data_IF_783643460408
#
_entry.id   IF_783643460408
#
_cell.length_a   1.000
_cell.length_b   1.000
_cell.length_c   1.000
_cell.angle_alpha   90.00
_cell.angle_beta   90.00
_cell.angle_gamma   90.00
#
_symmetry.space_group_name_H-M   'P 1'
#
loop_
_entity.id
_entity.type
_entity.pdbx_description
1 polymer ?
#
# COMPACT_ATOMS: atom_id res chain seq x y z
N UNK A 1 15.70 -72.76 15.70
CA UNK A 1 15.43 -71.63 16.58
C UNK A 1 16.27 -70.24 16.09
N UNK A 2 16.09 -69.25 15.39
CA UNK A 2 16.56 -68.78 14.16
C UNK A 2 16.46 -67.53 14.78
N UNK A 3 17.47 -67.06 15.52
CA UNK A 3 17.62 -65.60 15.99
C UNK A 3 17.58 -64.20 14.94
N UNK A 4 16.17 -63.60 15.11
CA UNK A 4 16.16 -62.22 14.09
C UNK A 4 17.21 -60.99 14.91
N UNK A 5 18.71 -61.10 13.94
CA UNK A 5 19.67 -59.88 14.42
C UNK A 5 18.55 -58.30 13.66
N UNK A 6 18.20 -57.44 14.66
CA UNK A 6 17.87 -56.37 13.96
C UNK A 6 18.90 -55.17 13.62
N UNK A 7 19.77 -54.89 12.61
CA UNK A 7 20.49 -54.00 12.04
C UNK A 7 19.76 -52.78 12.51
N UNK A 8 20.00 -51.96 13.79
CA UNK A 8 20.52 -50.59 13.61
C UNK A 8 21.09 -49.33 12.90
N UNK A 9 20.14 -48.90 12.24
CA UNK A 9 20.48 -48.00 11.04
C UNK A 9 21.17 -46.93 11.88
N UNK A 10 22.03 -46.06 12.41
CA UNK A 10 22.91 -44.58 12.70
C UNK A 10 22.45 -43.93 11.87
N UNK A 11 21.30 -43.13 11.75
CA UNK A 11 21.02 -41.92 11.31
C UNK A 11 22.06 -40.56 11.74
N UNK A 12 23.15 -40.17 11.04
CA UNK A 12 24.15 -39.30 11.10
C UNK A 12 23.05 -38.07 11.04
N UNK A 13 23.37 -37.30 12.35
CA UNK A 13 22.88 -36.08 12.35
C UNK A 13 23.87 -35.49 11.84
N UNK A 14 23.75 -34.91 10.64
CA UNK A 14 24.55 -33.41 10.12
C UNK A 14 23.78 -32.47 9.85
N UNK A 15 23.59 -31.56 10.68
CA UNK A 15 23.72 -30.15 10.74
C UNK A 15 22.77 -29.69 8.82
N UNK A 16 21.51 -29.58 9.69
CA UNK A 16 20.66 -28.99 8.74
C UNK A 16 20.40 -27.36 9.61
N UNK A 17 21.55 -26.66 9.45
CA UNK A 17 21.04 -25.27 9.98
C UNK A 17 20.30 -24.58 8.69
N UNK A 18 19.05 -23.65 9.06
CA UNK A 18 18.27 -23.49 8.12
C UNK A 18 18.78 -22.21 7.48
N UNK A 19 18.79 -22.52 6.36
CA UNK A 19 19.58 -21.02 5.22
C UNK A 19 18.16 -19.91 5.68
N UNK A 20 19.32 -19.09 6.74
CA UNK A 20 17.98 -17.68 6.96
C UNK A 20 18.76 -17.01 5.63
N UNK A 21 17.54 -17.01 4.58
CA UNK A 21 17.21 -15.96 3.70
C UNK A 21 17.08 -15.10 4.63
N UNK A 22 17.58 -13.66 4.79
CA UNK A 22 17.08 -12.48 4.98
C UNK A 22 16.57 -11.57 4.65
N UNK A 23 15.48 -11.92 4.17
CA UNK A 23 14.25 -11.41 3.76
C UNK A 23 14.02 -10.28 4.34
N UNK A 24 14.40 -9.16 4.52
CA UNK A 24 14.26 -7.52 5.26
C UNK A 24 12.54 -7.31 5.02
N UNK A 25 11.76 -8.67 5.18
CA UNK A 25 10.09 -8.07 4.76
C UNK A 25 9.96 -6.92 6.11
N UNK A 26 10.23 -5.55 6.04
CA UNK A 26 9.42 -4.58 6.84
C UNK A 26 8.15 -5.05 6.26
N UNK A 27 7.26 -5.28 6.97
CA UNK A 27 6.04 -4.67 6.55
C UNK A 27 5.24 -3.43 7.13
N UNK A 28 4.77 -2.38 6.11
CA UNK A 28 4.08 -1.36 6.10
C UNK A 28 2.61 -1.79 6.37
N UNK A 29 2.04 -2.46 6.95
CA UNK A 29 0.21 -2.24 7.04
C UNK A 29 0.08 -0.94 7.90
N UNK A 30 -0.99 -0.79 7.05
CA UNK A 30 -2.01 0.41 7.96
C UNK A 30 -3.23 -0.41 8.88
N UNK A 31 -3.17 0.94 10.10
CA UNK A 31 -3.81 -0.05 11.28
C UNK A 31 -5.19 -0.66 11.07
N UNK A 32 -5.79 -1.64 10.87
CA UNK A 32 -7.03 -2.40 10.69
C UNK A 32 -7.61 -1.76 11.93
N UNK A 33 -8.85 -2.29 11.65
CA UNK A 33 -9.87 -2.29 12.95
C UNK A 33 -10.99 -1.46 13.07
N UNK A 34 -11.83 -1.89 13.68
CA UNK A 34 -12.95 -0.55 14.15
C UNK A 34 -12.94 0.59 14.93
N UNK A 35 -11.66 0.83 15.55
CA UNK A 35 -11.56 2.03 16.51
C UNK A 35 -11.23 3.29 15.86
N UNK A 36 -11.62 4.62 16.21
CA UNK A 36 -11.29 5.87 15.64
C UNK A 36 -10.48 6.30 14.91
N UNK A 37 -9.53 5.46 14.81
CA UNK A 37 -8.09 5.82 14.47
C UNK A 37 -7.49 4.63 13.15
N UNK A 38 -8.68 3.62 12.90
CA UNK A 38 -8.51 2.83 11.78
C UNK A 38 -8.36 3.74 10.30
N UNK A 39 -7.98 2.55 9.59
CA UNK A 39 -7.94 3.33 8.05
C UNK A 39 -9.16 3.28 7.76
N UNK A 40 -10.44 2.28 7.80
CA UNK A 40 -11.47 1.60 7.42
C UNK A 40 -12.58 3.23 7.79
N UNK A 41 -12.18 3.80 8.89
CA UNK A 41 -13.02 5.05 9.58
C UNK A 41 -12.79 6.24 8.73
N UNK A 42 -11.58 6.51 8.30
CA UNK A 42 -10.90 7.75 8.13
C UNK A 42 -10.12 7.57 6.29
N UNK A 43 -10.40 6.74 5.76
CA UNK A 43 -10.08 6.63 4.19
C UNK A 43 -11.45 7.20 3.27
N UNK A 44 -11.47 8.59 2.90
CA UNK A 44 -12.60 8.91 2.49
C UNK A 44 -12.34 8.87 0.97
N UNK A 45 -11.11 8.49 0.58
CA UNK A 45 -10.30 8.51 -1.12
C UNK A 45 -10.88 7.43 -1.99
N UNK A 46 -11.30 6.61 -1.86
CA UNK A 46 -11.97 5.73 -3.03
C UNK A 46 -13.39 6.12 -3.76
N UNK A 47 -13.16 6.63 -4.48
CA UNK A 47 -14.60 7.25 -5.62
C UNK A 47 -14.94 6.13 -6.10
N UNK A 48 -15.94 5.68 -6.06
CA UNK A 48 -16.73 4.88 -6.53
C UNK A 48 -16.98 5.08 -8.51
N UNK A 49 -17.32 5.92 -8.36
CA UNK A 49 -17.73 6.61 -9.29
C UNK A 49 -16.29 6.54 -10.68
N UNK A 50 -14.92 6.87 -9.85
CA UNK A 50 -14.01 6.33 -10.67
C UNK A 50 -13.93 4.81 -11.09
N UNK A 51 -13.83 4.22 -10.49
CA UNK A 51 -13.97 2.37 -10.11
C UNK A 51 -14.66 2.30 -11.19
N UNK A 52 -15.67 2.48 -11.17
CA UNK A 52 -17.15 2.14 -12.51
C UNK A 52 -16.91 2.54 -13.54
N UNK A 53 -16.06 3.91 -13.56
CA UNK A 53 -15.52 4.35 -15.40
C UNK A 53 -14.30 3.72 -15.76
N UNK A 54 -13.39 3.51 -15.06
CA UNK A 54 -12.46 2.71 -15.22
C UNK A 54 -12.64 0.86 -15.56
N UNK A 55 -13.80 0.57 -15.24
CA UNK A 55 -14.00 -0.66 -15.62
C UNK A 55 -14.64 -0.65 -17.43
N UNK A 56 -13.69 -1.67 -17.79
CA UNK A 56 -14.59 -1.98 -18.91
C UNK A 56 -14.62 -2.88 -19.49
N UNK A 57 -15.69 -3.51 -19.41
CA UNK A 57 -16.20 -5.20 -19.91
C UNK A 57 -15.44 -6.03 -21.23
N UNK A 58 -14.74 -6.88 -20.73
CA UNK A 58 -14.33 -7.77 -22.01
C UNK A 58 -14.88 -8.73 -21.61
N UNK A 59 -15.64 -9.47 -22.70
CA UNK A 59 -16.29 -11.53 -22.20
C UNK A 59 -15.25 -12.04 -21.82
N UNK A 60 -15.95 -12.53 -20.63
CA UNK A 60 -14.70 -13.51 -20.09
C UNK A 60 -15.34 -14.71 -20.78
N UNK A 61 -14.92 -15.81 -21.22
CA UNK A 61 -15.20 -17.11 -21.70
C UNK A 61 -16.25 -17.91 -20.97
N UNK A 62 -17.27 -18.15 -21.59
CA UNK A 62 -18.36 -18.65 -21.48
C UNK A 62 -18.59 -20.06 -20.37
N UNK A 63 -17.34 -20.97 -21.09
CA UNK A 63 -17.06 -21.98 -20.30
C UNK A 63 -15.99 -21.70 -18.96
N UNK A 64 -16.03 -20.68 -18.97
CA UNK A 64 -14.69 -20.71 -17.37
C UNK A 64 -15.65 -21.28 -15.93
N UNK A 65 -14.83 -22.07 -15.59
CA UNK A 65 -15.91 -22.78 -14.45
C UNK A 65 -16.16 -21.77 -12.82
N UNK A 66 -15.34 -20.82 -12.58
CA UNK A 66 -14.85 -20.10 -11.81
C UNK A 66 -14.32 -18.71 -12.51
N UNK A 67 -15.10 -17.41 -11.34
CA UNK A 67 -14.35 -16.54 -11.85
C UNK A 67 -13.37 -15.55 -10.85
N UNK A 68 -12.01 -15.63 -10.69
CA UNK A 68 -11.11 -15.40 -9.84
C UNK A 68 -10.78 -14.31 -9.96
N UNK A 69 -11.42 -13.32 -9.15
CA UNK A 69 -10.52 -12.06 -9.23
C UNK A 69 -9.76 -11.67 -7.61
N UNK A 70 -8.90 -10.81 -7.51
CA UNK A 70 -8.10 -10.60 -6.45
C UNK A 70 -7.83 -9.04 -6.38
N UNK A 71 -8.07 -8.43 -4.79
CA UNK A 71 -7.53 -7.20 -4.57
C UNK A 71 -6.44 -7.11 -3.71
N UNK A 72 -5.15 -6.19 -4.17
CA UNK A 72 -3.93 -6.59 -3.80
C UNK A 72 -3.87 -5.21 -3.31
N UNK A 73 -3.68 -5.11 -1.83
CA UNK A 73 -3.36 -4.37 -0.59
C UNK A 73 -5.15 -3.71 -0.23
N UNK A 74 -6.07 -4.97 0.05
CA UNK A 74 -7.21 -4.73 0.48
C UNK A 74 -7.80 -3.85 1.57
N UNK A 75 -6.73 -3.76 2.55
CA UNK A 75 -6.55 -3.16 3.62
C UNK A 75 -7.86 -3.58 4.72
N UNK A 76 -8.62 -3.54 5.46
CA UNK A 76 -9.57 -3.88 6.81
C UNK A 76 -10.67 -3.12 6.69
N UNK A 77 -10.88 -1.96 5.54
CA UNK A 77 -12.28 -0.81 5.46
C UNK A 77 -13.23 -1.41 4.91
N UNK A 78 -14.56 -0.78 4.36
CA UNK A 78 -15.37 -0.45 3.47
C UNK A 78 -15.04 -0.67 2.28
N UNK A 79 -13.99 0.04 2.25
CA UNK A 79 -14.13 0.54 0.60
C UNK A 79 -13.50 -0.69 -0.09
N UNK A 80 -13.03 -1.74 0.18
CA UNK A 80 -12.79 -2.90 -0.82
C UNK A 80 -13.84 -3.23 -1.00
N UNK A 81 -14.72 -3.08 -0.41
CA UNK A 81 -15.99 -3.87 -0.38
C UNK A 81 -16.77 -3.41 -1.46
N UNK A 82 -16.83 -2.33 -1.66
CA UNK A 82 -17.11 -0.72 -2.41
C UNK A 82 -17.02 -1.20 -3.45
N UNK A 83 -15.41 -0.97 -3.95
CA UNK A 83 -15.00 -1.67 -5.16
C UNK A 83 -15.17 -2.56 -5.43
N UNK A 84 -15.23 -3.74 -4.60
CA UNK A 84 -15.59 -5.06 -5.27
C UNK A 84 -17.30 -5.00 -6.03
N UNK A 85 -18.09 -4.39 -5.32
CA UNK A 85 -19.19 -4.58 -5.89
C UNK A 85 -19.61 -3.99 -7.05
N UNK A 86 -18.94 -2.77 -6.81
CA UNK A 86 -18.81 -1.82 -8.63
C UNK A 86 -18.12 -2.99 -9.22
N UNK A 87 -17.20 -3.54 -9.36
CA UNK A 87 -17.02 -4.54 -10.45
C UNK A 87 -17.45 -5.66 -10.34
N UNK A 88 -18.32 -5.78 -9.62
CA UNK A 88 -19.16 -7.44 -9.81
C UNK A 88 -20.50 -6.59 -10.87
N UNK A 89 -20.66 -5.27 -10.35
CA UNK A 89 -22.51 -5.29 -11.19
C UNK A 89 -21.68 -5.00 -12.64
N UNK A 90 -20.01 -4.82 -12.56
CA UNK A 90 -19.97 -4.19 -14.07
C UNK A 90 -19.62 -5.51 -15.17
N UNK A 91 -19.21 -6.87 -13.86
CA UNK A 91 -19.50 -8.02 -14.40
C UNK A 91 -20.92 -8.85 -14.59
N UNK A 92 -21.55 -8.32 -14.19
CA UNK A 92 -23.31 -8.98 -13.82
C UNK A 92 -23.82 -8.57 -15.16
N UNK A 93 -23.55 -6.77 -15.27
CA UNK A 93 -23.98 -6.34 -16.46
C UNK A 93 -23.94 -6.81 -17.90
N UNK A 94 -22.06 -7.39 -17.88
CA UNK A 94 -21.84 -8.07 -19.41
C UNK A 94 -22.42 -9.46 -19.09
N UNK A 95 -22.78 -9.83 -18.56
CA UNK A 95 -22.99 -11.24 -18.61
C UNK A 95 -24.77 -11.40 -19.04
N UNK A 96 -25.31 -10.67 -18.32
CA UNK A 96 -26.79 -10.82 -18.65
C UNK A 96 -27.34 -9.83 -20.62
N UNK A 97 -26.15 -9.15 -20.75
CA UNK A 97 -25.84 -8.04 -22.15
C UNK A 97 -25.60 -9.53 -23.26
N UNK A 98 -25.03 -10.56 -22.54
CA UNK A 98 -24.84 -11.64 -23.43
C UNK A 98 -25.24 -13.04 -23.33
N UNK A 99 -26.23 -12.76 -22.36
CA UNK A 99 -27.10 -13.88 -22.11
C UNK A 99 -26.25 -15.21 -21.35
N UNK A 100 -25.51 -14.83 -20.57
CA UNK A 100 -25.19 -15.21 -19.83
C UNK A 100 -25.39 -15.25 -18.19
N UNK A 101 -26.39 -14.43 -18.04
CA UNK A 101 -26.47 -14.67 -16.52
C UNK A 101 -26.34 -15.72 -15.59
N UNK A 102 -26.50 -16.90 -15.98
CA UNK A 102 -26.21 -17.85 -14.89
C UNK A 102 -24.76 -18.12 -14.76
N UNK A 103 -23.85 -17.60 -14.93
CA UNK A 103 -22.62 -17.74 -14.30
C UNK A 103 -21.93 -16.72 -13.96
N UNK A 104 -23.05 -15.82 -13.12
CA UNK A 104 -22.29 -14.63 -11.79
C UNK A 104 -22.30 -15.45 -10.48
N UNK A 105 -22.49 -16.26 -10.50
CA UNK A 105 -22.80 -17.25 -8.80
C UNK A 105 -21.46 -17.80 -8.92
N UNK A 106 -20.10 -18.07 -9.56
CA UNK A 106 -18.97 -18.76 -9.63
C UNK A 106 -17.91 -17.52 -9.21
N UNK A 107 -18.43 -16.44 -8.62
CA UNK A 107 -17.15 -15.49 -8.62
C UNK A 107 -16.57 -15.76 -7.00
N UNK A 108 -15.19 -15.81 -7.45
CA UNK A 108 -13.87 -15.86 -5.92
C UNK A 108 -13.20 -14.82 -5.88
N UNK A 109 -13.57 -13.86 -4.49
CA UNK A 109 -12.39 -12.73 -4.21
C UNK A 109 -11.20 -12.90 -3.56
N UNK A 110 -10.56 -12.63 -3.88
CA UNK A 110 -9.29 -12.78 -3.08
C UNK A 110 -8.75 -11.56 -2.60
N UNK A 111 -9.02 -10.87 -1.58
CA UNK A 111 -8.25 -10.19 -0.26
C UNK A 111 -7.13 -10.44 0.24
N UNK A 112 -6.11 -9.32 -0.27
CA UNK A 112 -4.34 -9.82 -0.25
C UNK A 112 -4.40 -8.15 0.27
N UNK A 113 -3.48 -8.44 1.94
CA UNK A 113 -3.12 -7.37 1.74
C UNK A 113 -1.04 -8.06 2.67
N UNK A 114 -0.74 -7.73 3.61
CA UNK A 114 0.58 -7.66 3.97
C UNK A 114 0.20 -9.32 5.04
N UNK A 115 0.98 -9.57 5.62
CA UNK A 115 0.67 -10.96 6.63
C UNK A 115 0.25 -10.45 7.83
N UNK A 116 0.63 -8.97 8.50
CA UNK A 116 0.34 -8.76 9.49
C UNK A 116 -1.00 -8.22 9.62
N UNK A 117 -1.33 -7.73 8.61
CA UNK A 117 -2.75 -7.11 8.20
C UNK A 117 -3.93 -7.82 9.23
N UNK A 118 -5.31 -7.23 9.67
CA UNK A 118 -5.89 -7.79 10.33
C UNK A 118 -7.15 -8.01 9.59
N UNK A 119 -7.14 -9.69 9.02
CA UNK A 119 -7.96 -10.23 8.35
C UNK A 119 -8.95 -10.52 9.18
N UNK A 120 -9.01 -10.84 10.45
CA UNK A 120 -10.15 -11.27 11.31
C UNK A 120 -11.30 -9.94 10.70
N UNK A 121 -10.56 -8.74 10.98
CA UNK A 121 -11.43 -7.53 10.69
C UNK A 121 -12.10 -7.37 9.39
N UNK A 122 -11.19 -8.22 7.95
CA UNK A 122 -11.70 -7.84 6.94
C UNK A 122 -12.79 -8.93 6.65
N UNK A 123 -13.00 -10.47 7.51
CA UNK A 123 -13.82 -11.50 7.22
C UNK A 123 -14.75 -11.08 8.15
N UNK A 124 -14.79 -9.97 9.45
CA UNK A 124 -15.95 -9.70 9.96
C UNK A 124 -16.99 -9.16 9.52
N UNK A 125 -16.12 -8.06 7.99
CA UNK A 125 -16.83 -6.99 7.53
C UNK A 125 -17.40 -7.17 6.70
N UNK A 126 -17.52 -8.48 5.88
CA UNK A 126 -18.21 -8.94 4.77
C UNK A 126 -19.70 -8.77 4.61
N UNK A 127 -19.94 -8.17 3.54
CA UNK A 127 -21.28 -8.27 3.37
C UNK A 127 -22.04 -9.44 3.49
N UNK A 128 -23.15 -9.35 3.82
CA UNK A 128 -24.04 -10.62 4.39
C UNK A 128 -24.55 -11.84 3.05
N UNK A 129 -24.91 -10.39 2.04
CA UNK A 129 -25.87 -10.75 1.14
C UNK A 129 -25.26 -11.28 -0.51
N UNK A 130 -23.26 -11.21 -0.11
CA UNK A 130 -22.65 -11.13 -1.14
C UNK A 130 -22.99 -12.10 -1.79
N UNK A 131 -22.35 -12.28 -3.60
CA UNK A 131 -22.56 -12.66 -4.36
C UNK A 131 -21.53 -13.39 -4.97
N UNK A 132 -20.50 -13.87 -3.97
CA UNK A 132 -18.54 -14.33 -4.34
C UNK A 132 -18.70 -14.84 -2.81
N UNK A 133 -17.89 -16.07 -3.36
CA UNK A 133 -17.23 -16.24 -2.04
C UNK A 133 -15.77 -15.82 -1.83
N UNK A 134 -15.43 -15.23 -0.33
CA UNK A 134 -14.56 -14.52 0.03
C UNK A 134 -12.90 -15.49 0.45
N UNK A 135 -11.91 -15.15 0.17
CA UNK A 135 -10.60 -15.84 0.52
C UNK A 135 -9.22 -14.79 1.31
N UNK A 136 -8.89 -15.14 1.75
CA UNK A 136 -7.58 -14.46 2.43
C UNK A 136 -6.41 -14.32 2.13
N UNK A 137 -5.84 -13.42 1.05
CA UNK A 137 -4.19 -13.86 0.81
C UNK A 137 -3.24 -13.06 1.30
N UNK A 138 -2.65 -13.87 2.55
CA UNK A 138 -1.45 -12.60 3.26
C UNK A 138 -0.42 -12.88 2.51
N UNK A 139 0.64 -11.74 2.55
CA UNK A 139 1.48 -11.54 1.78
C UNK A 139 1.99 -10.38 0.93
N UNK A 140 3.29 -10.04 0.48
CA UNK A 140 3.38 -8.76 -0.05
C UNK A 140 3.22 -9.09 -1.64
N UNK A 141 2.22 -8.07 -2.16
CA UNK A 141 1.67 -8.64 -3.95
C UNK A 141 2.37 -7.75 -4.63
N UNK A 142 3.79 -7.88 -4.14
CA UNK A 142 5.19 -7.61 -5.33
C UNK A 142 5.84 -8.60 -5.82
N UNK A 143 5.16 -9.99 -4.86
CA UNK A 143 6.08 -11.08 -5.25
C UNK A 143 4.63 -12.17 -5.52
N UNK A 144 4.62 -13.62 -6.53
CA UNK A 144 3.64 -14.55 -6.77
C UNK A 144 3.21 -15.10 -5.60
N UNK A 145 1.84 -14.68 -5.71
CA UNK A 145 0.76 -15.23 -4.65
C UNK A 145 -0.16 -16.60 -5.49
N UNK A 146 -0.10 -16.49 -6.47
CA UNK A 146 -1.42 -17.18 -6.97
C UNK A 146 -0.22 -17.89 -7.55
N UNK A 147 -1.02 -19.66 -8.36
CA UNK A 147 -0.85 -20.33 -9.35
C UNK A 147 -0.69 -19.17 -10.72
N UNK A 148 -0.05 -19.59 -11.84
CA UNK A 148 0.08 -19.56 -12.88
C UNK A 148 -1.52 -19.47 -13.48
N UNK A 149 -1.63 -18.41 -14.31
CA UNK A 149 -3.18 -18.22 -14.98
C UNK A 149 -3.96 -18.46 -14.22
N UNK A 150 -4.42 -17.60 -12.76
CA UNK A 150 -5.38 -18.37 -12.05
C UNK A 150 -6.38 -17.16 -12.26
N UNK A 151 -5.73 -15.64 -11.95
CA UNK A 151 -6.57 -14.77 -11.93
C UNK A 151 -7.17 -14.27 -13.37
N UNK A 152 -8.96 -14.25 -13.24
CA UNK A 152 -9.02 -13.39 -14.46
C UNK A 152 -8.87 -12.11 -13.84
N UNK A 153 -9.13 -11.21 -12.88
CA UNK A 153 -8.48 -9.55 -12.73
C UNK A 153 -7.88 -9.47 -11.77
N UNK A 154 -7.11 -8.06 -11.78
CA UNK A 154 -6.40 -8.08 -10.53
C UNK A 154 -7.19 -6.59 -10.58
N UNK A 155 -7.54 -6.33 -9.13
CA UNK A 155 -7.22 -4.67 -8.44
C UNK A 155 -6.61 -4.40 -7.87
N UNK A 156 -6.10 -3.12 -7.69
CA UNK A 156 -5.68 -2.39 -6.56
C UNK A 156 -5.39 -1.18 -6.01
N UNK A 157 -6.14 -0.96 -5.46
CA UNK A 157 -6.05 1.09 -5.14
C UNK A 157 -5.48 1.28 -4.13
N UNK A 158 -4.66 2.87 -4.16
CA UNK A 158 -3.72 3.01 -3.60
C UNK A 158 -2.82 2.72 -2.78
N UNK A 159 -2.36 1.14 -3.18
CA UNK A 159 -1.47 0.47 -2.57
C UNK A 159 -0.14 0.95 -3.12
N UNK A 160 -0.25 0.97 -4.56
CA UNK A 160 1.05 0.71 -5.13
C UNK A 160 1.84 1.86 -4.71
N UNK A 161 1.55 2.92 -3.80
CA UNK A 161 2.44 3.87 -3.76
C UNK A 161 3.26 3.72 -2.28
N UNK A 162 2.94 2.83 -1.94
CA UNK A 162 3.76 2.35 -0.68
C UNK A 162 4.73 1.35 -1.31
N UNK A 163 6.32 1.67 -0.51
CA UNK A 163 7.93 1.00 -1.26
C UNK A 163 7.67 0.12 -0.16
N UNK A 164 8.43 -1.57 -0.92
CA UNK A 164 9.11 -2.52 -0.24
C UNK A 164 9.79 -2.51 1.41
N UNK A 165 9.99 -1.44 0.61
CA UNK A 165 11.30 -1.09 1.66
C UNK A 165 11.92 0.27 1.73
N UNK A 166 12.47 1.20 2.63
CA UNK A 166 13.20 2.18 2.61
C UNK A 166 14.54 2.23 2.28
N UNK A 167 14.91 3.25 0.93
CA UNK A 167 15.91 3.44 0.42
C UNK A 167 16.91 3.45 1.40
N UNK A 168 18.41 2.10 1.69
CA UNK A 168 19.24 2.09 2.42
C UNK A 168 20.33 3.93 2.53
N UNK A 169 19.82 4.26 1.33
CA UNK A 169 21.07 5.36 1.02
C UNK A 169 20.24 6.73 1.46
N UNK A 170 19.41 6.99 1.88
CA UNK A 170 18.52 7.47 2.91
C UNK A 170 18.65 7.42 3.96
N UNK A 171 18.78 6.27 4.70
CA UNK A 171 19.26 5.88 6.39
C UNK A 171 20.48 5.98 6.68
N UNK A 172 21.59 6.43 6.21
CA UNK A 172 23.01 6.24 6.31
C UNK A 172 23.52 7.54 5.94
N UNK A 173 24.13 7.94 7.07
CA UNK A 173 24.85 9.17 6.82
C UNK A 173 26.29 9.49 6.05
N UNK A 174 26.86 7.96 5.32
CA UNK A 174 27.88 7.91 4.58
C UNK A 174 27.50 8.54 3.23
N UNK A 175 26.24 7.99 2.69
CA UNK A 175 25.69 8.53 1.51
C UNK A 175 25.66 9.76 1.25
N UNK A 176 25.32 10.60 -0.15
CA UNK A 176 25.16 11.93 -0.33
C UNK A 176 23.57 12.08 -0.04
N UNK A 177 22.53 10.81 -0.30
CA UNK A 177 21.35 10.83 -0.15
C UNK A 177 20.48 10.32 1.03
N UNK A 178 21.78 10.40 2.20
CA UNK A 178 20.91 10.51 3.15
C UNK A 178 20.15 12.16 3.84
N UNK A 179 18.94 11.35 3.96
CA UNK A 179 17.52 12.30 4.57
C UNK A 179 17.70 13.54 5.35
N UNK A 180 18.97 13.28 6.12
CA UNK A 180 19.16 14.40 6.98
C UNK A 180 18.20 14.60 8.62
N UNK A 181 17.36 13.81 8.70
CA UNK A 181 16.15 13.94 9.54
C UNK A 181 14.86 14.31 9.30
N UNK A 182 14.79 14.17 7.81
CA UNK A 182 13.51 14.22 7.35
C UNK A 182 12.70 13.04 7.45
N UNK A 183 11.47 13.19 7.15
CA UNK A 183 10.94 11.63 7.26
C UNK A 183 10.23 11.44 5.86
N UNK A 184 10.67 12.03 5.31
CA UNK A 184 10.17 11.59 3.41
C UNK A 184 11.17 12.38 2.23
N UNK A 185 10.72 12.06 1.14
CA UNK A 185 11.90 12.82 0.14
C UNK A 185 11.20 14.65 -0.53
N UNK A 186 9.87 14.67 0.48
CA UNK A 186 9.23 16.09 -0.21
C UNK A 186 10.70 16.99 0.47
N UNK A 187 10.45 17.76 -0.13
CA UNK A 187 11.68 18.98 -0.14
C UNK A 187 13.08 18.75 0.13
N UNK A 188 13.34 17.61 -0.01
CA UNK A 188 14.99 16.87 0.17
C UNK A 188 15.42 17.07 -1.23
N UNK A 189 17.12 16.73 -0.97
CA UNK A 189 17.63 16.90 -2.03
C UNK A 189 17.29 15.67 -3.31
N UNK A 190 17.91 16.22 -4.23
CA UNK A 190 17.42 15.28 -5.81
C UNK A 190 17.88 13.85 -5.58
N UNK A 191 19.14 13.37 -4.87
CA UNK A 191 19.56 12.10 -4.63
C UNK A 191 18.55 11.39 -3.79
N UNK A 192 17.63 11.79 -3.05
CA UNK A 192 17.00 11.35 -1.75
C UNK A 192 15.60 11.07 -2.91
N UNK A 193 15.16 11.66 -3.53
CA UNK A 193 14.28 11.56 -3.90
C UNK A 193 14.28 10.83 -5.23
N UNK A 194 15.42 10.64 -5.96
CA UNK A 194 16.21 9.23 -6.74
C UNK A 194 15.97 8.25 -6.12
N UNK A 195 16.65 8.05 -5.00
CA UNK A 195 16.91 7.13 -4.14
C UNK A 195 14.86 6.60 -3.91
N UNK A 196 14.27 6.95 -3.86
CA UNK A 196 12.73 6.92 -3.55
C UNK A 196 12.50 5.65 -4.96
N UNK A 197 12.26 6.86 -6.06
CA UNK A 197 11.86 6.89 -7.18
C UNK A 197 12.59 5.59 -8.00
N UNK A 198 13.77 5.09 -7.73
CA UNK A 198 14.72 4.31 -7.95
C UNK A 198 13.73 3.08 -7.17
N UNK A 199 13.21 3.19 -6.05
CA UNK A 199 13.00 2.09 -4.81
C UNK A 199 11.32 1.93 -5.58
N UNK A 200 10.98 2.77 -5.78
CA UNK A 200 9.70 2.99 -6.41
C UNK A 200 9.35 1.97 -7.72
N UNK A 201 10.64 2.23 -8.73
CA UNK A 201 10.33 1.28 -10.18
C UNK A 201 10.42 -0.11 -9.97
N UNK A 202 11.53 -0.31 -8.84
CA UNK A 202 11.88 -2.12 -8.72
C UNK A 202 10.79 -2.26 -8.19
N UNK A 203 9.97 -2.16 -7.27
CA UNK A 203 8.44 -2.48 -6.88
C UNK A 203 7.47 -2.44 -7.64
N UNK A 204 7.50 -1.34 -8.16
CA UNK A 204 7.00 -1.62 -9.50
C UNK A 204 6.54 -2.75 -10.46
N UNK A 205 7.50 -2.45 -10.90
CA UNK A 205 8.23 -4.00 -11.59
C UNK A 205 7.99 -5.54 -11.28
N UNK A 206 8.12 -5.37 -10.49
CA UNK A 206 8.55 -6.87 -9.32
C UNK A 206 6.79 -6.73 -9.52
N UNK A 207 5.48 -5.65 -8.95
CA UNK A 207 4.38 -6.54 -9.00
C UNK A 207 3.89 -6.57 -10.29
N UNK A 208 4.46 -5.61 -11.46
CA UNK A 208 3.78 -6.33 -12.90
C UNK A 208 4.64 -7.76 -13.31
N UNK A 209 5.58 -7.81 -12.94
CA UNK A 209 5.64 -9.39 -13.34
C UNK A 209 5.36 -10.58 -12.55
N UNK A 210 4.96 -10.39 -11.28
CA UNK A 210 4.32 -11.31 -10.63
C UNK A 210 2.73 -11.35 -11.41
N UNK A 211 2.14 -10.07 -11.64
CA UNK A 211 1.27 -10.44 -12.32
C UNK A 211 0.55 -10.85 -13.87
N UNK A 212 1.80 -10.76 -14.31
CA UNK A 212 1.60 -11.25 -15.70
C UNK A 212 1.98 -13.24 -15.64
N UNK A 213 2.41 -13.71 -14.65
CA UNK A 213 2.53 -14.98 -14.54
C UNK A 213 1.21 -15.27 -13.86
N UNK A 214 0.12 -14.72 -12.95
CA UNK A 214 -0.58 -14.83 -12.13
C UNK A 214 -1.89 -14.80 -13.45
N UNK A 215 -1.96 -13.65 -13.99
CA UNK A 215 -3.46 -13.42 -14.99
C UNK A 215 -3.44 -14.12 -15.81
N UNK A 216 -4.79 -15.21 -16.44
CA UNK A 216 -5.33 -15.71 -17.48
C UNK A 216 -4.87 -14.88 -18.74
N UNK A 217 -5.23 -15.48 -19.80
CA UNK A 217 -4.51 -14.80 -21.10
C UNK A 217 -5.29 -13.36 -21.37
N UNK A 218 -6.38 -13.59 -21.22
CA UNK A 218 -7.52 -12.25 -21.67
C UNK A 218 -7.96 -11.53 -20.09
N UNK A 219 -6.96 -12.00 -19.25
CA UNK A 219 -7.55 -11.13 -17.97
C UNK A 219 -7.06 -10.01 -18.01
N UNK A 220 -7.55 -9.24 -16.96
CA UNK A 220 -7.39 -7.42 -16.73
C UNK A 220 -6.52 -7.21 -14.91
N UNK A 221 -5.59 -6.53 -15.39
CA UNK A 221 -5.45 -5.63 -14.08
C UNK A 221 -5.96 -4.24 -14.35
N UNK A 222 -6.13 -3.63 -13.12
CA UNK A 222 -7.07 -2.64 -12.98
C UNK A 222 -6.18 -1.80 -11.57
N UNK A 223 -6.00 -0.99 -11.83
CA UNK A 223 -4.96 0.01 -10.76
C UNK A 223 -5.37 1.59 -10.38
N UNK A 224 -5.78 2.14 -9.56
CA UNK A 224 -5.30 3.77 -9.36
C UNK A 224 -4.82 3.81 -7.93
N UNK A 225 -3.68 4.73 -8.79
CA UNK A 225 -2.77 5.43 -7.82
C UNK A 225 -2.98 7.03 -7.98
N UNK A 226 -2.66 7.17 -6.87
CA UNK A 226 -1.92 8.57 -6.24
C UNK A 226 -0.62 9.21 -6.99
N UNK A 227 -0.54 10.72 -7.96
CA UNK A 227 0.39 10.70 -8.82
C UNK A 227 0.40 12.08 -8.58
N UNK A 228 1.16 12.68 -8.61
CA UNK A 228 1.75 14.16 -8.49
C UNK A 228 1.60 14.85 -10.48
N UNK A 229 0.88 16.07 -10.18
CA UNK A 229 1.74 16.71 -11.88
C UNK A 229 3.43 16.54 -12.08
N UNK A 230 3.79 16.48 -13.49
CA UNK A 230 5.12 16.93 -14.11
C UNK A 230 6.09 17.95 -13.42
N UNK A 231 5.44 18.48 -13.53
CA UNK A 231 5.96 20.01 -12.79
C UNK A 231 4.78 21.03 -12.24
N UNK A 232 5.72 20.20 -10.75
CA UNK A 232 5.18 21.13 -9.04
C UNK A 232 5.96 21.33 -8.37
N UNK A 233 5.65 22.27 -7.70
CA UNK A 233 6.42 22.64 -6.28
C UNK A 233 6.16 21.32 -5.17
N UNK A 234 7.28 20.61 -4.66
CA UNK A 234 6.62 19.90 -3.03
C UNK A 234 5.91 20.36 -2.36
N UNK A 235 6.02 22.12 -1.66
CA UNK A 235 5.22 23.01 -1.28
C UNK A 235 4.02 22.65 -1.80
N UNK A 236 3.05 22.54 -2.89
CA UNK A 236 2.36 22.70 -3.94
C UNK A 236 1.48 21.33 -3.52
N UNK A 237 2.15 20.24 -3.35
CA UNK A 237 1.21 19.05 -2.96
C UNK A 237 1.11 18.86 -1.53
N UNK A 238 -0.41 18.54 -1.44
CA UNK A 238 -0.93 18.65 -0.01
C UNK A 238 -0.05 17.14 0.92
N UNK A 239 -0.46 16.01 0.34
CA UNK A 239 -0.23 14.84 0.69
C UNK A 239 1.58 15.07 1.35
N UNK A 240 2.09 15.21 0.44
CA UNK A 240 3.75 15.95 1.10
C UNK A 240 3.91 16.86 2.52
N UNK A 241 2.93 18.08 2.34
CA UNK A 241 3.09 18.81 3.36
C UNK A 241 2.66 18.36 4.47
N UNK A 242 1.73 17.12 4.61
CA UNK A 242 1.02 16.43 5.75
C UNK A 242 3.11 15.77 6.14
N UNK A 243 3.51 15.06 5.74
CA UNK A 243 4.74 14.77 5.77
C UNK A 243 5.67 15.32 6.06
N UNK A 244 6.01 16.98 6.13
CA UNK A 244 6.76 17.57 6.70
C UNK A 244 6.17 18.35 8.04
N UNK A 245 4.79 18.06 8.42
CA UNK A 245 4.36 18.73 9.69
C UNK A 245 4.71 17.44 10.22
N UNK A 246 4.28 16.12 10.21
CA UNK A 246 4.42 14.94 11.07
C UNK A 246 5.70 14.81 11.21
N UNK A 247 7.04 15.56 10.32
CA UNK A 247 7.97 15.16 10.28
C UNK A 247 8.39 16.52 11.74
N UNK A 248 7.66 17.82 11.43
CA UNK A 248 7.83 18.26 12.53
C UNK A 248 7.86 18.20 14.05
N UNK A 249 6.58 17.85 14.15
CA UNK A 249 6.35 17.26 15.52
C UNK A 249 6.96 16.24 15.73
N UNK A 250 7.14 15.27 15.03
CA UNK A 250 8.63 14.07 15.46
C UNK A 250 9.48 15.01 15.89
N UNK A 251 10.23 15.57 15.39
CA UNK A 251 11.59 16.50 15.80
C UNK A 251 11.32 17.08 17.00
N UNK A 252 10.32 18.08 17.11
CA UNK A 252 10.14 18.59 18.18
C UNK A 252 10.00 17.94 19.81
N UNK A 253 9.15 16.57 19.72
CA UNK A 253 9.03 15.90 20.53
C UNK A 253 10.56 14.83 20.94
N UNK A 254 11.22 14.69 20.19
CA UNK A 254 12.38 14.55 20.22
C UNK A 254 13.58 15.22 21.16
N UNK A 255 13.41 16.33 20.42
CA UNK A 255 14.09 17.52 21.54
C UNK A 255 13.69 17.85 22.92
N UNK A 256 12.10 17.39 23.30
CA UNK A 256 11.80 17.62 24.21
C UNK A 256 11.90 16.90 24.94
N UNK A 257 11.89 15.54 24.67
CA UNK A 257 12.82 14.44 25.63
C UNK A 257 14.16 14.19 26.12
N UNK A 258 15.17 15.10 24.96
CA UNK A 258 16.32 15.07 25.23
C UNK A 258 16.58 16.25 26.33
N UNK A 259 15.79 17.33 26.50
CA UNK A 259 16.10 18.18 27.03
C UNK A 259 15.46 17.89 28.35
N UNK A 260 14.74 17.15 28.92
CA UNK A 260 14.26 16.63 30.02
C UNK A 260 15.03 15.51 30.28
N UNK A 261 15.78 14.65 29.44
CA UNK A 261 16.79 13.38 30.02
C UNK A 261 18.17 14.38 29.81
N UNK A 262 18.67 15.67 29.96
CA UNK A 262 19.76 16.01 29.79
C UNK A 262 19.56 16.03 31.70
N UNK A 263 18.62 16.79 32.15
CA UNK A 263 18.43 16.97 33.54
C UNK A 263 17.89 15.48 34.51
N UNK A 264 17.80 14.34 34.00
CA UNK A 264 17.66 13.27 34.90
C UNK A 264 18.65 12.59 34.43
N UNK A 265 19.33 12.11 35.49
CA UNK A 265 20.68 10.79 34.88
C UNK A 265 20.22 9.33 35.45
N UNK A 266 18.70 8.94 35.59
CA UNK A 266 18.40 7.60 35.77
C UNK A 266 17.59 6.75 34.42
N UNK A 267 17.67 7.55 33.59
CA UNK A 267 17.18 7.22 32.41
C UNK A 267 17.85 6.94 30.63
N UNK A 268 19.39 7.37 31.21
CA UNK A 268 19.87 7.54 30.10
C UNK A 268 20.00 6.58 29.08
N UNK A 269 19.81 4.67 29.21
CA UNK A 269 20.61 3.97 28.26
C UNK A 269 19.31 2.98 28.03
N UNK A 270 18.36 3.40 28.42
CA UNK A 270 16.98 3.36 27.54
C UNK A 270 16.50 4.07 26.37
N UNK A 271 16.68 5.34 26.01
CA UNK A 271 15.70 5.89 25.73
C UNK A 271 17.09 6.53 24.49
N UNK A 272 18.32 6.99 24.85
CA UNK A 272 19.17 6.81 23.79
C UNK A 272 19.68 6.03 22.97
N UNK A 273 19.36 4.68 23.05
CA UNK A 273 19.38 3.46 21.97
C UNK A 273 18.27 3.42 21.48
N UNK A 274 17.62 4.04 21.31
CA UNK A 274 16.18 4.50 20.34
C UNK A 274 16.69 5.60 19.27
N UNK A 275 17.07 4.66 17.88
CA UNK A 275 16.56 5.09 16.48
C UNK A 275 16.04 7.03 16.39
N UNK A 276 17.09 7.87 15.86
CA UNK A 276 16.67 8.56 16.56
C UNK A 276 15.93 9.64 14.86
N UNK A 277 15.31 10.73 14.66
CA UNK A 277 14.12 10.96 13.27
C UNK A 277 15.33 10.77 12.11
N UNK A 278 16.75 10.45 12.34
CA UNK A 278 17.51 10.47 11.06
C UNK A 278 17.20 9.43 10.10
N UNK A 279 16.57 7.91 10.92
CA UNK A 279 16.64 6.69 10.26
C UNK A 279 15.41 6.71 9.55
N UNK A 280 13.97 7.06 10.40
CA UNK A 280 12.69 7.18 10.32
C UNK A 280 12.57 7.73 9.24
N UNK A 281 12.10 6.61 7.77
CA UNK A 281 11.52 7.45 6.59
C UNK A 281 10.32 6.68 6.28
N UNK A 282 9.08 7.47 5.98
CA UNK A 282 8.23 6.95 5.31
C UNK A 282 8.13 6.28 4.17
N UNK A 283 8.08 4.84 3.83
CA UNK A 283 8.12 4.58 2.62
C UNK A 283 7.03 4.86 1.50
N UNK A 284 6.93 5.51 0.86
CA UNK A 284 5.85 6.21 0.31
C UNK A 284 6.18 6.49 -0.55
N UNK A 285 6.02 6.96 -2.08
CA UNK A 285 6.69 7.44 -2.87
C UNK A 285 5.43 8.60 -4.09
N UNK A 286 4.99 9.49 -4.39
CA UNK A 286 4.30 9.73 -5.09
C UNK A 286 4.78 10.47 -6.79
N UNK A 287 4.67 8.97 -7.56
CA UNK A 287 5.14 9.55 -8.92
C UNK A 287 4.75 10.54 -9.46
N UNK A 288 5.19 10.11 -10.85
CA UNK A 288 4.10 11.47 -11.95
C UNK A 288 3.56 10.03 -12.61
N UNK A 289 2.42 10.43 -13.02
CA UNK A 289 1.76 10.13 -14.04
C UNK A 289 3.03 9.58 -15.51
N UNK A 290 3.36 9.86 -16.16
CA UNK A 290 4.62 9.93 -16.83
C UNK A 290 5.50 9.15 -17.09
N UNK A 291 6.06 9.22 -15.74
CA UNK A 291 7.17 8.44 -14.83
C UNK A 291 6.64 6.94 -14.75
N UNK A 292 5.32 6.67 -13.93
CA UNK A 292 4.66 5.40 -14.06
C UNK A 292 4.17 4.75 -15.44
N UNK A 293 3.71 6.04 -16.35
CA UNK A 293 3.46 5.08 -17.83
C UNK A 293 4.89 4.64 -18.15
N UNK A 294 5.73 5.41 -18.47
CA UNK A 294 7.45 5.09 -19.01
C UNK A 294 7.45 3.47 -18.10
N UNK A 295 7.49 3.38 -16.52
CA UNK A 295 7.94 2.24 -16.25
C UNK A 295 6.71 1.10 -16.89
N UNK A 296 5.75 0.55 -17.48
CA UNK A 296 4.98 0.42 -17.64
C UNK A 296 5.31 -0.08 -19.26
N UNK A 297 5.26 1.17 -19.62
CA UNK A 297 5.76 0.58 -21.47
C UNK A 297 7.51 0.18 -21.21
N UNK A 298 8.25 0.21 -20.46
CA UNK A 298 9.75 -0.08 -20.37
C UNK A 298 9.30 -1.88 -20.00
N UNK A 299 8.75 -1.58 -18.66
CA UNK A 299 8.51 -3.01 -18.59
C UNK A 299 8.08 -4.23 -19.47
N UNK A 300 6.82 -3.57 -20.49
CA UNK A 300 6.71 -4.45 -21.84
C UNK A 300 5.54 -5.57 -21.44
N UNK A 301 5.25 -6.09 -20.66
CA UNK A 301 4.71 -7.61 -20.08
C UNK A 301 2.81 -7.06 -20.31
N UNK A 302 2.97 -5.76 -20.62
CA UNK A 302 1.18 -5.56 -20.73
C UNK A 302 0.60 -4.66 -22.09
N UNK A 303 -0.13 -4.45 -22.37
CA UNK A 303 -0.69 -3.14 -22.84
C UNK A 303 -1.29 -2.41 -22.40
N UNK A 304 -1.35 -1.04 -22.36
CA UNK A 304 -2.38 -0.19 -21.76
C UNK A 304 -3.18 -0.10 -22.56
N UNK A 305 -4.87 -0.78 -21.89
CA UNK A 305 -6.07 -0.64 -22.92
C UNK A 305 -6.65 0.41 -22.80
N UNK A 306 -6.25 1.40 -21.03
CA UNK A 306 -7.06 2.83 -21.07
C UNK A 306 -5.93 3.07 -19.91
N UNK A 307 -5.79 4.48 -20.06
CA UNK A 307 -5.23 5.38 -18.76
C UNK A 307 -5.37 6.77 -19.12
N UNK A 308 -6.06 7.05 -18.01
CA UNK A 308 -6.70 8.56 -17.29
C UNK A 308 -6.13 9.20 -16.07
N UNK A 309 -6.46 10.51 -15.79
CA UNK A 309 -6.07 11.39 -14.64
C UNK A 309 -6.89 12.15 -14.91
N UNK A 310 -7.15 12.04 -13.32
CA UNK A 310 -8.04 12.66 -12.98
C UNK A 310 -8.07 14.06 -11.79
N UNK A 311 -8.09 15.06 -12.00
CA UNK A 311 -8.09 16.15 -10.77
C UNK A 311 -8.87 15.72 -9.19
N UNK A 312 -8.32 15.23 -7.93
CA UNK A 312 -9.14 15.01 -7.23
C UNK A 312 -9.12 15.93 -5.60
N UNK A 313 -9.19 17.03 -6.52
CA UNK A 313 -8.92 18.10 -5.39
C UNK A 313 -9.87 18.07 -4.39
N UNK A 314 -11.04 18.28 -4.79
CA UNK A 314 -12.29 18.18 -4.05
C UNK A 314 -12.36 16.97 -3.39
N UNK A 315 -12.23 15.62 -3.67
CA UNK A 315 -12.36 14.65 -2.25
C UNK A 315 -11.05 14.63 -1.27
N UNK A 316 -9.89 15.45 -1.29
CA UNK A 316 -9.64 15.83 -0.75
C UNK A 316 -9.53 17.20 0.31
N UNK A 317 -10.53 17.29 0.17
CA UNK A 317 -11.51 18.66 1.13
C UNK A 317 -11.22 18.58 2.63
N UNK A 318 -10.36 18.01 3.53
CA UNK A 318 -10.66 18.08 4.90
C UNK A 318 -11.52 18.78 5.36
N UNK A 319 -12.85 18.03 6.19
CA UNK A 319 -13.61 19.46 6.75
C UNK A 319 -13.26 20.05 7.95
N UNK A 320 -12.51 19.56 8.65
CA UNK A 320 -11.43 19.67 10.58
C UNK A 320 -9.87 19.32 10.16
N UNK A 321 -9.24 20.25 10.81
CA UNK A 321 -8.45 20.06 11.63
C UNK A 321 -7.97 17.91 11.99
N UNK A 322 -8.82 18.27 12.80
CA UNK A 322 -9.28 16.75 13.41
C UNK A 322 -9.45 15.09 12.01
N UNK A 323 -10.11 16.02 11.54
CA UNK A 323 -9.87 14.76 9.94
C UNK A 323 -9.38 14.13 9.55
N UNK A 324 -8.48 15.42 9.01
CA UNK A 324 -7.44 15.24 8.20
C UNK A 324 -5.93 14.69 9.09
N UNK A 325 -6.11 14.89 10.42
CA UNK A 325 -4.75 14.21 11.21
C UNK A 325 -5.68 12.78 11.58
N UNK A 326 -6.09 12.25 12.08
CA UNK A 326 -7.17 11.08 12.07
C UNK A 326 -6.57 10.19 10.78
N UNK A 327 -7.16 10.71 9.35
CA UNK A 327 -6.76 10.08 8.35
C UNK A 327 -4.89 9.86 8.08
N UNK A 328 -4.27 10.58 8.40
CA UNK A 328 -2.97 10.50 8.50
C UNK A 328 -2.69 9.70 9.55
N UNK A 329 -2.73 9.66 10.67
CA UNK A 329 -2.93 8.35 11.39
C UNK A 329 -3.07 7.45 11.19
N UNK A 330 -4.43 6.83 10.88
CA UNK A 330 -4.74 5.91 10.01
C UNK A 330 -3.75 5.08 9.23
N UNK A 331 -3.10 5.88 8.39
CA UNK A 331 -2.06 5.51 7.43
C UNK A 331 -0.26 5.20 8.07
N UNK A 332 -0.10 5.56 9.09
CA UNK A 332 1.26 6.21 9.38
C UNK A 332 1.33 5.15 10.89
N UNK A 333 0.16 5.54 11.81
CA UNK A 333 0.38 4.59 13.09
C UNK A 333 1.48 3.93 13.45
N UNK A 334 0.86 2.46 12.74
CA UNK A 334 1.88 1.41 13.21
C UNK A 334 2.98 1.81 12.81
N UNK A 335 3.53 2.59 12.05
CA UNK A 335 4.78 2.77 11.07
C UNK A 335 5.55 3.68 12.02
N UNK A 336 5.30 4.63 12.89
CA UNK A 336 5.51 5.59 13.95
C UNK A 336 5.65 4.64 15.01
N UNK A 337 4.68 3.67 15.40
CA UNK A 337 4.43 2.92 16.32
C UNK A 337 5.62 2.30 16.79
N UNK A 338 6.17 1.65 15.92
CA UNK A 338 6.94 0.59 15.15
C UNK A 338 8.53 0.93 15.72
N UNK A 339 8.75 2.04 15.14
CA UNK A 339 9.77 2.74 15.14
C UNK A 339 10.14 3.75 16.31
N UNK A 340 9.40 4.15 16.95
CA UNK A 340 9.19 5.05 17.99
C UNK A 340 8.74 4.41 19.28
N UNK A 341 7.98 3.59 19.22
CA UNK A 341 6.77 2.86 20.82
C UNK A 341 5.94 3.93 20.87
N UNK A 342 4.71 3.23 21.17
CA UNK A 342 3.31 3.68 21.41
C UNK A 342 3.50 4.59 22.25
N UNK A 343 4.11 5.01 23.00
CA UNK A 343 4.45 6.02 24.14
C UNK A 343 4.10 7.48 23.81
N UNK A 344 4.57 7.73 22.33
CA UNK A 344 4.48 9.25 21.66
C UNK A 344 3.30 9.46 20.92
N UNK A 345 2.64 8.19 20.92
CA UNK A 345 1.69 8.85 20.14
C UNK A 345 0.47 9.36 19.45
N UNK A 346 0.04 9.89 21.08
CA UNK A 346 -1.20 11.01 21.40
C UNK A 346 -0.84 12.43 21.47
N UNK A 347 1.04 12.55 21.67
CA UNK A 347 1.51 13.91 21.82
C UNK A 347 1.82 14.45 20.12
N UNK A 348 2.10 13.34 19.40
CA UNK A 348 2.33 13.44 17.93
C UNK A 348 1.15 14.40 17.16
N UNK A 349 0.10 13.29 17.29
CA UNK A 349 -1.35 13.81 16.71
C UNK A 349 -1.79 15.07 17.37
N UNK A 350 -1.70 15.14 18.89
CA UNK A 350 -2.22 16.28 19.12
C UNK A 350 -1.54 18.00 18.83
N UNK A 351 -0.06 17.75 19.06
CA UNK A 351 0.72 18.46 18.30
C UNK A 351 0.29 18.74 16.94
N UNK A 352 -0.04 17.56 15.68
CA UNK A 352 -0.23 17.57 14.69
C UNK A 352 -1.28 18.17 14.40
N UNK A 353 -2.56 18.56 14.96
CA UNK A 353 -3.34 18.70 15.31
C UNK A 353 -3.53 20.10 15.45
N UNK A 354 -2.62 20.67 16.50
CA UNK A 354 -2.59 22.05 16.65
C UNK A 354 -2.02 22.89 15.73
N UNK A 355 -0.92 22.59 15.44
CA UNK A 355 0.01 22.90 14.17
C UNK A 355 -1.21 22.98 12.69
N UNK A 356 -1.94 22.00 12.64
CA UNK A 356 -3.12 22.07 11.23
C UNK A 356 -4.09 23.44 11.82
N UNK A 357 -4.46 23.53 13.11
CA UNK A 357 -5.76 25.04 13.23
C UNK A 357 -4.22 25.58 13.12
N UNK A 358 -3.06 26.17 13.40
CA UNK A 358 -2.69 27.49 13.09
C UNK A 358 -2.40 27.89 11.25
N UNK A 359 -2.16 26.59 10.78
CA UNK A 359 -1.76 26.76 9.27
C UNK A 359 -3.35 26.15 8.45
N UNK A 360 -4.28 26.23 8.94
CA UNK A 360 -5.54 25.70 7.88
C UNK A 360 -5.25 25.75 6.50
N UNK A 361 -4.47 26.78 5.38
CA UNK A 361 -4.10 25.97 4.12
C UNK A 361 -3.66 24.87 4.06
N UNK A 362 -3.00 24.12 4.49
CA UNK A 362 -3.01 22.76 4.43
C UNK A 362 -3.95 21.73 4.05
N UNK A 363 -5.29 22.20 4.60
CA UNK A 363 -6.26 21.63 4.32
C UNK A 363 -7.42 22.27 3.09
N UNK A 364 -6.92 23.37 2.79
CA UNK A 364 -7.61 24.00 1.27
C UNK A 364 -7.13 23.17 0.06
N UNK A 365 -8.53 22.66 -0.38
CA UNK A 365 -8.28 22.06 -1.77
C UNK A 365 -7.92 22.59 -2.79
N UNK A 366 -7.86 23.86 -2.83
CA UNK A 366 -7.40 24.72 -3.71
C UNK A 366 -6.12 24.95 -3.89
N UNK A 367 -5.36 24.42 -3.13
CA UNK A 367 -4.13 24.73 -2.75
C UNK A 367 -3.73 22.65 -3.09
N UNK A 368 -4.35 22.21 -3.31
CA UNK A 368 -4.19 20.60 -3.62
C UNK A 368 -3.58 20.45 -5.28
N UNK A 369 -2.63 19.93 -5.60
CA UNK A 369 -1.90 19.23 -6.87
C UNK A 369 -1.86 17.79 -6.18
N UNK A 370 -3.08 16.52 -6.49
CA UNK A 370 -2.76 15.39 -6.71
C UNK A 370 -4.10 15.10 -7.49
N UNK A 371 -3.16 13.99 -8.33
CA UNK A 371 -4.16 13.29 -8.88
C UNK A 371 -4.29 11.87 -8.95
N UNK A 372 -5.37 11.42 -9.12
CA UNK A 372 -5.59 10.00 -9.68
C UNK A 372 -5.23 9.77 -10.58
N UNK A 373 -4.55 9.02 -10.69
CA UNK A 373 -3.81 7.98 -12.02
C UNK A 373 -4.46 6.42 -11.94
N UNK A 374 -6.03 6.41 -13.40
CA UNK A 374 -6.40 5.04 -13.19
C UNK A 374 -5.78 4.42 -14.53
N UNK A 375 -5.54 3.11 -14.61
CA UNK A 375 -4.82 2.47 -15.55
C UNK A 375 -5.73 0.86 -15.36
N UNK A 376 -6.05 0.53 -16.89
CA UNK A 376 -6.58 -0.86 -17.53
C UNK A 376 -5.27 -1.69 -18.04
N UNK A 377 -4.89 -2.28 -18.26
CA UNK A 377 -3.65 -3.05 -18.42
C UNK A 377 -4.67 -4.36 -18.84
N UNK A 378 -3.72 -4.82 -20.23
CA UNK A 378 -3.81 -6.68 -20.44
C UNK A 378 -2.45 -7.10 -20.62
N UNK A 379 -2.29 -8.38 -19.94
CA UNK A 379 -0.61 -9.40 -20.38
C UNK A 379 -1.05 -9.56 -22.11
N UNK A 380 0.53 -8.83 -22.16
CA UNK A 380 0.54 -9.39 -23.81
C UNK A 380 0.44 -10.85 -24.02
N UNK A 381 0.30 -11.40 -25.05
CA UNK A 381 -0.13 -12.72 -25.16
C UNK A 381 1.34 -12.97 -25.38
N UNK A 382 1.37 -14.60 -24.89
CA UNK A 382 2.81 -15.19 -24.59
C UNK A 382 3.21 -15.74 -26.52
N UNK A 383 4.55 -15.13 -26.95
CA UNK A 383 4.54 -15.38 -28.34
C UNK A 383 5.07 -17.03 -28.20
#
# INVERSE_FOLDING_TARGET
>A
MQGNSRKHVKIDNTSNQPIKTEMGNESYAMKGGEGPHSYAQNSYFQDQEAIAKSFYPRAYDAHTSSICLADMGCSTGPNTFLAMQIIIDAIEHQFQSHGLAAQSSKLQFFFNDQATKDFNTVFKNLPPNRKYFAVGVPGSFRGRLFPKETLHMVHSSSSLCWLSTVPKEITDRTYSAWNKGRIHCTNAPKEVAEAYATQYKMDLENFLNARTQELVENGLMIFQILVVPDVVLDSEVNPKRAFELLGSCLVDITKGVRNLLAFSVLNRDRLVKKKWPDSFNVPFFYSTAKNVKAILETNGSFCIEWMETLDIKDIFAFPSAHIFVSTNRAALEELIEKHFGGGIMEEVYDRCTKKVKEFPYIMNSKNLKIIMMYAILKPKSKA
#
